data_IF_579637545235
#
_entry.id   IF_579637545235
#
_cell.length_a   1.000
_cell.length_b   1.000
_cell.length_c   1.000
_cell.angle_alpha   90.00
_cell.angle_beta   90.00
_cell.angle_gamma   90.00
#
_symmetry.space_group_name_H-M   'P 1'
#
loop_
_entity.id
_entity.type
_entity.pdbx_description
1 polymer ?
#
# COMPACT_ATOMS: atom_id res chain seq x y z
N UNK A 1 -36.97 34.99 5.49
CA UNK A 1 -35.80 35.13 6.24
C UNK A 1 -35.84 34.68 7.41
N UNK A 2 -35.48 33.26 7.42
CA UNK A 2 -35.60 32.75 8.68
C UNK A 2 -34.11 32.33 9.26
N UNK A 3 -33.49 33.11 9.79
CA UNK A 3 -31.78 32.07 10.45
C UNK A 3 -32.61 31.34 11.57
N UNK A 4 -31.47 30.14 11.65
CA UNK A 4 -31.29 29.60 12.72
C UNK A 4 -30.34 29.20 12.49
N UNK A 5 -29.54 29.35 14.15
CA UNK A 5 -28.39 29.10 14.29
C UNK A 5 -27.70 28.12 14.59
N UNK A 6 -26.02 27.85 14.27
CA UNK A 6 -25.65 26.38 14.30
C UNK A 6 -24.79 27.02 15.92
N UNK A 7 -24.64 25.48 16.76
CA UNK A 7 -23.78 24.92 17.69
C UNK A 7 -22.68 24.69 17.12
N UNK A 8 -22.02 25.30 17.68
CA UNK A 8 -20.33 25.44 17.46
C UNK A 8 -19.97 24.49 18.89
N UNK A 9 -19.72 22.94 18.18
CA UNK A 9 -18.81 21.83 19.08
C UNK A 9 -17.73 21.69 19.34
N UNK A 10 -17.26 22.45 20.49
CA UNK A 10 -15.99 22.76 21.07
C UNK A 10 -15.61 20.80 21.68
N UNK A 11 -14.62 21.09 20.66
CA UNK A 11 -13.14 19.80 20.51
C UNK A 11 -12.71 19.44 21.85
N UNK A 12 -12.62 18.95 23.02
CA UNK A 12 -11.79 19.05 24.04
C UNK A 12 -10.38 17.62 24.12
N UNK A 13 -8.97 18.09 24.05
CA UNK A 13 -7.57 17.40 24.05
C UNK A 13 -7.58 17.35 25.36
N UNK A 14 -8.44 15.78 25.88
CA UNK A 14 -7.39 15.41 27.12
C UNK A 14 -5.58 14.88 26.46
N UNK A 15 -5.19 15.58 26.89
CA UNK A 15 -3.25 15.05 27.60
C UNK A 15 -3.51 14.03 28.28
N UNK A 16 -2.66 12.84 28.01
CA UNK A 16 -2.10 12.20 28.88
C UNK A 16 -0.57 11.91 28.79
N UNK A 17 0.37 12.22 29.55
CA UNK A 17 1.50 11.79 29.43
C UNK A 17 1.41 10.77 30.23
N UNK A 18 2.69 9.99 29.94
CA UNK A 18 3.57 8.82 30.72
C UNK A 18 3.96 7.58 29.68
N UNK A 19 5.08 7.56 29.44
CA UNK A 19 6.39 7.82 30.52
C UNK A 19 7.37 6.38 29.49
N UNK A 20 8.79 7.12 29.93
CA UNK A 20 9.82 6.93 29.26
C UNK A 20 10.04 5.05 29.90
N UNK A 21 10.54 4.09 28.69
CA UNK A 21 11.27 3.00 29.21
C UNK A 21 12.38 2.74 28.05
N UNK A 22 14.15 3.54 28.30
CA UNK A 22 15.10 2.90 27.49
C UNK A 22 15.38 1.36 27.76
N UNK A 23 15.76 0.51 27.31
CA UNK A 23 16.47 -0.69 27.32
C UNK A 23 17.62 -1.03 26.52
N UNK A 24 18.61 -0.72 26.97
CA UNK A 24 19.73 -0.94 26.15
C UNK A 24 20.48 -2.57 25.65
N UNK A 25 21.09 -2.78 24.78
CA UNK A 25 22.52 -3.76 24.31
C UNK A 25 22.24 -4.86 25.20
N UNK A 26 22.65 -5.63 24.39
CA UNK A 26 23.60 -7.00 24.41
C UNK A 26 23.38 -7.98 23.07
N UNK A 27 25.02 -7.59 22.66
CA UNK A 27 25.64 -7.73 22.00
C UNK A 27 26.53 -9.11 22.73
N UNK A 28 26.54 -10.20 22.14
CA UNK A 28 27.88 -11.06 22.60
C UNK A 28 28.49 -11.91 21.27
N UNK A 29 29.66 -11.43 20.55
CA UNK A 29 29.85 -12.39 19.12
C UNK A 29 30.88 -13.42 19.42
N UNK A 30 31.00 -13.80 18.08
CA UNK A 30 32.05 -14.85 18.50
C UNK A 30 32.78 -15.06 17.08
N UNK A 31 33.88 -15.18 17.27
CA UNK A 31 35.39 -14.92 15.98
C UNK A 31 35.18 -16.71 15.11
N UNK A 32 35.30 -16.07 14.05
CA UNK A 32 35.72 -17.89 13.43
C UNK A 32 36.31 -17.78 12.47
N UNK A 33 37.90 -17.70 12.50
CA UNK A 33 39.02 -17.86 11.57
C UNK A 33 38.72 -19.05 10.70
N UNK A 34 38.55 -19.29 9.18
CA UNK A 34 39.15 -20.59 8.71
C UNK A 34 39.65 -19.99 7.28
N UNK A 35 41.30 -20.12 7.18
CA UNK A 35 41.52 -20.31 6.40
C UNK A 35 41.74 -21.44 5.42
N UNK A 36 41.62 -21.30 3.86
CA UNK A 36 41.16 -22.45 2.79
C UNK A 36 41.67 -21.86 1.19
N UNK A 37 43.21 -22.57 1.41
CA UNK A 37 43.67 -22.22 0.38
C UNK A 37 43.41 -23.36 -0.74
N UNK A 38 43.91 -23.79 -1.96
CA UNK A 38 43.86 -24.60 -3.25
C UNK A 38 42.40 -24.55 -4.29
N UNK A 39 42.95 -24.61 -5.39
CA UNK A 39 43.63 -25.09 -6.41
C UNK A 39 43.56 -24.54 -8.23
N UNK A 40 44.79 -24.09 -8.89
CA UNK A 40 45.02 -24.01 -9.79
C UNK A 40 44.74 -25.18 -11.04
N UNK A 41 44.12 -24.84 -12.12
CA UNK A 41 43.97 -25.42 -13.55
C UNK A 41 43.42 -24.37 -14.57
N UNK A 42 44.81 -24.28 -15.21
CA UNK A 42 44.57 -23.46 -16.43
C UNK A 42 44.29 -24.12 -17.31
N UNK A 43 44.23 -23.52 -18.55
CA UNK A 43 43.73 -24.42 -20.16
C UNK A 43 43.47 -22.61 -21.09
N UNK A 44 44.20 -22.36 -21.68
CA UNK A 44 44.48 -21.51 -22.41
C UNK A 44 44.63 -22.64 -23.99
N UNK A 45 43.08 -21.91 -24.93
CA UNK A 45 44.07 -21.39 -26.29
C UNK A 45 42.40 -21.06 -26.92
N UNK A 46 42.16 -19.81 -27.43
CA UNK A 46 42.18 -19.58 -28.83
C UNK A 46 40.99 -18.55 -28.92
N UNK A 47 41.33 -18.31 -30.71
CA UNK A 47 40.50 -16.96 -30.33
C UNK A 47 39.26 -16.85 -31.53
N UNK A 48 37.68 -16.64 -31.32
CA UNK A 48 37.03 -16.94 -31.70
C UNK A 48 35.62 -15.51 -31.58
N UNK A 49 35.99 -14.33 -31.90
CA UNK A 49 35.15 -13.34 -32.21
C UNK A 49 33.48 -13.18 -32.37
N UNK A 50 32.38 -13.66 -31.66
CA UNK A 50 31.27 -13.57 -31.96
C UNK A 50 30.89 -12.33 -31.03
N UNK A 51 30.50 -10.81 -32.13
CA UNK A 51 29.75 -9.54 -31.68
C UNK A 51 28.56 -10.66 -31.37
N UNK A 52 28.33 -9.82 -29.75
CA UNK A 52 26.80 -9.00 -29.90
C UNK A 52 25.52 -9.81 -29.90
N UNK A 53 25.49 -10.64 -28.68
CA UNK A 53 24.29 -9.98 -27.84
C UNK A 53 24.87 -9.38 -26.61
N UNK A 54 25.12 -8.35 -25.96
CA UNK A 54 24.90 -7.45 -24.57
C UNK A 54 23.59 -7.05 -23.67
N UNK A 55 23.56 -9.15 -23.75
CA UNK A 55 22.06 -8.96 -22.21
C UNK A 55 22.78 -7.92 -20.86
N UNK A 56 22.87 -6.61 -20.62
CA UNK A 56 23.13 -5.71 -19.87
C UNK A 56 22.55 -6.56 -18.50
N UNK A 57 22.49 -7.69 -17.78
CA UNK A 57 22.22 -7.21 -16.25
C UNK A 57 21.65 -6.21 -16.36
N UNK A 58 20.92 -5.50 -15.97
CA UNK A 58 21.19 -4.18 -15.72
C UNK A 58 20.83 -4.41 -13.88
N UNK A 59 22.04 -3.99 -13.26
CA UNK A 59 21.45 -4.12 -11.79
C UNK A 59 20.17 -4.09 -11.10
N UNK A 60 19.22 -4.68 -10.67
CA UNK A 60 18.08 -4.35 -10.14
C UNK A 60 18.32 -3.35 -9.05
N UNK A 61 17.66 -2.21 -9.56
CA UNK A 61 17.90 -1.35 -8.69
C UNK A 61 16.45 -1.63 -7.25
N UNK A 62 16.85 -0.86 -6.30
CA UNK A 62 16.10 -0.96 -5.21
C UNK A 62 14.82 -0.02 -5.55
N UNK A 63 13.53 -0.39 -4.96
CA UNK A 63 12.23 0.29 -5.21
C UNK A 63 11.96 1.07 -4.24
N UNK A 64 12.16 2.12 -4.03
CA UNK A 64 11.73 3.72 -3.46
C UNK A 64 10.53 3.63 -3.57
N UNK A 65 9.38 3.53 -2.36
CA UNK A 65 8.11 3.75 -2.09
C UNK A 65 7.83 4.95 -1.16
N UNK A 66 6.89 5.53 -1.44
CA UNK A 66 6.30 6.89 -0.42
C UNK A 66 4.27 6.58 -0.58
N UNK A 67 3.52 6.08 0.50
CA UNK A 67 2.78 5.53 0.50
C UNK A 67 2.23 6.12 1.80
N UNK A 68 0.72 6.55 2.17
CA UNK A 68 -0.26 6.19 3.05
C UNK A 68 -1.61 5.92 2.63
N UNK A 69 -2.37 5.61 4.23
CA UNK A 69 -3.38 5.71 3.78
C UNK A 69 -4.45 6.38 4.46
N UNK A 70 -5.84 6.57 5.02
CA UNK A 70 -6.31 6.73 5.36
C UNK A 70 -6.72 6.34 7.36
N UNK A 71 -5.62 5.88 8.01
CA UNK A 71 -5.53 5.36 8.53
C UNK A 71 -4.59 4.40 8.32
N UNK A 72 -5.01 3.07 8.23
CA UNK A 72 -4.00 2.11 8.37
C UNK A 72 -3.26 1.33 6.88
N UNK A 73 -2.08 1.18 6.68
CA UNK A 73 -1.84 0.35 5.31
C UNK A 73 -0.36 -0.20 5.92
N UNK A 74 -0.20 -1.64 4.51
CA UNK A 74 0.85 -1.91 4.77
C UNK A 74 1.06 -2.37 3.29
N UNK A 75 2.25 -3.26 3.13
CA UNK A 75 3.08 -3.28 1.75
C UNK A 75 3.60 -4.63 1.01
N UNK A 76 3.70 -5.13 0.35
CA UNK A 76 5.17 -6.13 0.12
C UNK A 76 4.89 -6.14 -1.62
N UNK A 77 5.32 -7.63 -1.46
CA UNK A 77 6.00 -8.33 -3.32
C UNK A 77 5.86 -9.51 -2.44
N UNK A 78 4.66 -10.32 -3.62
CA UNK A 78 4.23 -11.51 -3.41
C UNK A 78 4.19 -12.13 -5.21
N UNK A 79 4.10 -13.89 -4.95
CA UNK A 79 3.60 -14.56 -5.66
C UNK A 79 2.14 -14.21 -5.60
N UNK A 80 1.27 -14.81 -6.70
CA UNK A 80 -0.26 -14.78 -6.63
C UNK A 80 -0.81 -15.10 -5.68
N UNK A 81 0.01 -15.99 -4.91
CA UNK A 81 -0.97 -17.05 -3.79
C UNK A 81 -0.59 -16.27 -2.66
N UNK A 82 0.55 -15.23 -2.25
CA UNK A 82 0.90 -14.92 -1.30
C UNK A 82 1.90 -13.81 -1.17
N UNK A 83 1.85 -13.28 -0.01
CA UNK A 83 3.42 -12.22 0.18
C UNK A 83 4.66 -12.81 0.17
N UNK A 84 5.37 -12.51 -0.09
CA UNK A 84 6.54 -13.26 0.32
C UNK A 84 7.73 -11.90 1.36
N UNK A 85 7.16 -10.78 1.40
CA UNK A 85 8.03 -9.73 1.97
C UNK A 85 6.78 -9.07 2.21
N UNK A 86 6.80 -8.18 3.78
CA UNK A 86 5.65 -7.15 4.30
C UNK A 86 6.38 -6.54 4.99
N UNK A 87 6.10 -4.73 4.26
CA UNK A 87 6.47 -3.42 5.24
C UNK A 87 5.22 -2.40 5.28
N UNK A 88 5.78 -1.46 6.89
CA UNK A 88 4.41 -0.82 7.02
C UNK A 88 4.37 -2.10 8.27
N UNK A 89 2.57 -1.82 7.99
CA UNK A 89 1.42 -2.34 9.11
C UNK A 89 1.32 -1.00 10.08
N UNK A 90 1.61 -0.05 9.55
CA UNK A 90 1.45 1.21 10.22
C UNK A 90 -0.44 1.64 10.38
N UNK A 91 -0.86 2.14 11.55
CA UNK A 91 -1.87 2.56 11.85
C UNK A 91 -1.79 4.29 12.56
N UNK A 92 -2.39 5.00 11.85
CA UNK A 92 -1.93 6.19 11.82
C UNK A 92 -3.56 6.94 12.65
N UNK A 93 -3.70 7.21 14.07
CA UNK A 93 -4.52 7.67 14.32
C UNK A 93 -5.01 9.38 14.27
N UNK A 94 -4.36 9.95 13.78
CA UNK A 94 -4.43 11.40 13.15
C UNK A 94 -4.03 12.37 12.08
N UNK A 95 -4.89 12.81 11.63
CA UNK A 95 -4.59 13.68 10.01
C UNK A 95 -3.32 13.84 9.87
N UNK A 96 -2.56 14.66 10.70
CA UNK A 96 -1.33 14.89 10.71
C UNK A 96 -0.12 14.04 10.73
N UNK A 97 -0.99 12.33 10.75
CA UNK A 97 0.03 11.48 10.69
C UNK A 97 -0.14 10.56 9.30
N UNK A 98 -1.29 11.17 8.88
CA UNK A 98 -1.20 10.96 7.22
C UNK A 98 -0.86 11.93 6.23
N UNK A 99 -1.12 13.47 6.50
CA UNK A 99 -1.12 14.42 5.25
C UNK A 99 -0.03 15.50 6.32
N UNK A 100 0.76 15.52 7.35
CA UNK A 100 1.95 16.18 7.42
C UNK A 100 2.71 16.50 6.66
N UNK A 101 3.85 17.07 6.51
CA UNK A 101 4.98 17.30 5.89
C UNK A 101 6.50 17.79 6.66
N UNK A 102 7.42 17.22 6.76
CA UNK A 102 7.60 16.36 5.51
C UNK A 102 7.16 14.43 5.86
N UNK A 103 7.75 14.36 4.17
CA UNK A 103 7.59 12.68 4.46
C UNK A 103 8.60 12.34 5.83
N UNK A 104 7.73 10.98 6.38
CA UNK A 104 8.03 10.25 7.48
C UNK A 104 7.48 11.45 8.62
N UNK A 105 6.45 12.11 8.75
CA UNK A 105 5.69 12.76 9.66
C UNK A 105 4.37 12.09 9.48
N UNK A 106 3.87 12.46 7.94
CA UNK A 106 2.43 11.72 7.30
C UNK A 106 2.90 10.59 6.79
N UNK A 107 2.93 10.77 5.33
CA UNK A 107 3.33 9.85 4.18
C UNK A 107 4.64 9.25 4.62
N UNK A 108 4.87 7.84 4.80
CA UNK A 108 6.16 7.09 4.59
C UNK A 108 6.87 7.00 3.88
N UNK A 109 8.48 6.78 3.75
CA UNK A 109 9.22 6.41 2.94
C UNK A 109 10.21 5.15 2.96
N UNK A 110 10.24 3.69 2.31
CA UNK A 110 10.37 2.45 2.46
C UNK A 110 11.55 2.76 1.48
N UNK A 111 12.61 2.31 1.28
CA UNK A 111 13.36 1.23 0.12
C UNK A 111 13.38 0.52 0.40
N UNK A 112 12.88 -0.39 -0.81
CA UNK A 112 12.75 -2.13 -0.46
C UNK A 112 14.18 -2.79 -1.80
N UNK A 113 14.96 -3.33 -0.96
CA UNK A 113 15.88 -4.04 -1.63
C UNK A 113 15.22 -4.82 -2.87
N UNK A 114 16.37 -4.62 -4.42
CA UNK A 114 15.46 -5.15 -5.41
C UNK A 114 15.39 -6.81 -5.58
N UNK A 115 16.21 -7.41 -5.07
CA UNK A 115 15.80 -8.70 -4.59
C UNK A 115 14.37 -9.38 -3.76
N UNK A 116 14.05 -8.28 -2.83
CA UNK A 116 12.35 -8.07 -2.04
C UNK A 116 11.13 -8.11 -3.20
N UNK A 117 11.67 -7.01 -4.08
CA UNK A 117 10.45 -6.71 -5.50
C UNK A 117 10.91 -7.53 -6.65
N UNK A 118 11.79 -8.00 -6.21
CA UNK A 118 11.55 -9.46 -8.22
C UNK A 118 11.97 -10.77 -7.40
N UNK A 119 11.22 -10.81 -6.39
CA UNK A 119 10.62 -11.86 -5.93
C UNK A 119 9.79 -12.44 -6.09
N UNK A 120 8.96 -11.59 -6.63
CA UNK A 120 7.29 -11.68 -6.67
C UNK A 120 6.85 -11.08 -7.98
N UNK A 121 5.45 -11.63 -8.60
CA UNK A 121 5.01 -11.49 -9.42
C UNK A 121 3.69 -10.36 -9.02
N UNK A 122 3.47 -9.94 -7.76
CA UNK A 122 2.37 -8.95 -7.78
C UNK A 122 3.37 -8.21 -6.60
N UNK A 123 3.42 -6.27 -6.93
CA UNK A 123 2.79 -5.83 -5.73
C UNK A 123 1.48 -5.63 -4.64
N UNK A 124 1.68 -5.74 -3.91
CA UNK A 124 0.14 -5.67 -2.89
C UNK A 124 -0.07 -4.68 -1.72
N UNK A 125 -0.85 -4.41 -1.43
CA UNK A 125 -1.34 -3.46 -0.65
C UNK A 125 -2.08 -3.71 0.37
N UNK A 126 -2.22 -3.78 1.47
CA UNK A 126 -2.76 -4.55 2.29
C UNK A 126 -3.67 -2.92 3.13
N UNK A 127 -4.67 -2.42 3.42
CA UNK A 127 -5.29 -1.57 4.39
C UNK A 127 -6.91 -1.30 4.40
N UNK A 128 -6.83 -0.93 5.64
CA UNK A 128 -8.23 -0.45 6.45
C UNK A 128 -8.61 0.85 6.99
N UNK A 129 -9.64 1.33 7.32
CA UNK A 129 -9.78 2.40 8.09
C UNK A 129 -10.59 2.93 9.08
N UNK A 130 -10.46 4.03 9.70
CA UNK A 130 -11.12 3.83 10.88
C UNK A 130 -12.96 4.43 11.06
N UNK A 131 -13.34 4.02 10.06
CA UNK A 131 -15.02 4.12 9.57
C UNK A 131 -15.38 5.67 9.93
N UNK A 132 -14.60 6.80 10.32
CA UNK A 132 -15.20 8.10 10.39
C UNK A 132 -15.64 9.17 9.73
N UNK A 133 -14.43 9.42 8.65
CA UNK A 133 -14.77 10.63 7.46
C UNK A 133 -14.04 10.48 6.39
N UNK A 134 -12.63 9.77 6.02
CA UNK A 134 -12.85 9.58 4.75
C UNK A 134 -12.06 8.09 4.59
N UNK A 135 -12.14 7.04 3.57
CA UNK A 135 -10.59 5.92 3.31
C UNK A 135 -10.53 6.01 1.78
N UNK A 136 -9.43 5.37 1.95
CA UNK A 136 -8.58 5.60 0.92
C UNK A 136 -6.81 5.29 0.79
N UNK A 137 -5.80 4.47 0.09
CA UNK A 137 -4.66 4.60 -0.13
C UNK A 137 -4.06 5.38 -1.42
N UNK A 138 -3.04 5.92 -0.83
CA UNK A 138 -2.15 6.62 -1.83
C UNK A 138 -0.92 6.60 -1.75
N UNK A 139 -0.08 5.89 -3.15
CA UNK A 139 1.31 5.75 -3.13
C UNK A 139 2.06 5.72 -4.67
N UNK A 140 3.14 5.89 -4.60
CA UNK A 140 4.14 5.89 -5.70
C UNK A 140 5.37 4.65 -5.49
N UNK A 141 5.63 4.01 -6.32
CA UNK A 141 6.44 2.91 -6.29
C UNK A 141 7.59 3.38 -7.66
N UNK A 142 8.73 3.50 -7.20
CA UNK A 142 9.55 3.89 -8.27
C UNK A 142 11.16 3.33 -8.36
N UNK A 143 11.45 3.33 -9.44
CA UNK A 143 13.10 2.67 -9.31
C UNK A 143 14.43 4.23 -10.29
N UNK A 144 15.26 4.40 -9.52
CA UNK A 144 15.68 5.33 -10.33
C UNK A 144 16.00 4.94 -11.82
N UNK A 145 15.68 5.83 -12.86
CA UNK A 145 15.82 6.02 -13.77
C UNK A 145 14.61 5.05 -14.80
N UNK A 146 13.52 4.88 -14.00
CA UNK A 146 12.22 4.10 -14.36
C UNK A 146 10.91 4.99 -14.34
N UNK A 147 10.18 4.71 -14.65
CA UNK A 147 8.95 5.16 -14.92
C UNK A 147 8.31 4.95 -13.38
N UNK A 148 7.98 5.84 -12.82
CA UNK A 148 6.50 5.45 -11.25
C UNK A 148 5.59 4.75 -11.86
N UNK A 149 5.28 3.95 -10.38
CA UNK A 149 3.78 3.18 -10.45
C UNK A 149 3.27 4.12 -9.28
N UNK A 150 2.09 4.28 -10.11
CA UNK A 150 0.67 5.18 -9.12
C UNK A 150 -0.11 4.35 -8.66
N UNK A 151 -0.45 4.32 -7.16
CA UNK A 151 -1.84 4.22 -6.99
C UNK A 151 -2.96 4.98 -7.83
N UNK A 152 -3.83 4.57 -8.22
CA UNK A 152 -5.08 5.29 -8.89
C UNK A 152 -4.90 4.91 -10.28
N UNK A 153 -3.66 4.44 -10.85
CA UNK A 153 -3.11 4.30 -12.19
C UNK A 153 -3.13 2.75 -12.45
N UNK A 154 -2.93 1.98 -13.79
CA UNK A 154 -2.84 0.91 -14.09
C UNK A 154 -3.67 -0.12 -13.57
N UNK A 155 -3.65 -1.60 -13.69
CA UNK A 155 -4.52 -2.72 -13.92
C UNK A 155 -4.42 -3.17 -12.38
N UNK A 156 -5.13 -1.98 -11.24
CA UNK A 156 -5.07 -2.26 -9.63
C UNK A 156 -6.22 -3.37 -9.80
N UNK A 157 -6.49 -4.46 -9.12
CA UNK A 157 -7.10 -5.18 -8.61
C UNK A 157 -7.46 -5.35 -6.98
N UNK A 158 -8.82 -5.27 -6.39
CA UNK A 158 -9.19 -5.42 -5.08
C UNK A 158 -9.81 -6.63 -4.64
N UNK A 159 -9.28 -6.76 -3.36
CA UNK A 159 -10.15 -8.26 -2.89
C UNK A 159 -10.68 -7.41 -1.65
N UNK A 160 -11.62 -7.50 -1.41
CA UNK A 160 -12.56 -6.97 -0.10
C UNK A 160 -12.89 -8.22 0.53
N UNK A 161 -12.25 -8.13 1.79
CA UNK A 161 -12.24 -9.34 2.41
C UNK A 161 -13.28 -9.20 3.45
N UNK A 162 -14.10 -8.13 3.87
CA UNK A 162 -15.74 -8.01 5.03
C UNK A 162 -15.04 -8.34 6.26
N UNK A 163 -14.01 -8.35 6.56
CA UNK A 163 -13.52 -8.02 7.73
C UNK A 163 -13.23 -6.81 8.49
N UNK A 164 -13.13 -6.68 9.53
CA UNK A 164 -13.56 -5.30 10.68
C UNK A 164 -12.23 -5.15 11.22
N UNK A 165 -11.37 -4.33 11.69
CA UNK A 165 -10.14 -3.85 11.88
C UNK A 165 -10.62 -2.88 12.31
N UNK A 166 -10.10 -2.72 13.91
CA UNK A 166 -10.10 -1.59 14.27
C UNK A 166 -8.54 -0.89 14.70
N UNK A 167 -8.58 0.49 14.83
CA UNK A 167 -7.21 1.38 15.11
C UNK A 167 -6.86 0.87 16.41
N UNK A 168 -5.49 0.66 16.28
CA UNK A 168 -5.05 0.05 17.69
C UNK A 168 -4.90 -1.87 17.66
N UNK A 169 -5.65 -2.43 16.66
CA UNK A 169 -5.55 -3.42 16.89
C UNK A 169 -4.16 -4.23 15.99
N UNK A 170 -3.12 -3.29 15.89
CA UNK A 170 -2.52 -3.91 14.85
C UNK A 170 -2.56 -4.63 13.85
N UNK A 171 -3.49 -4.52 13.15
CA UNK A 171 -4.23 -5.36 11.72
C UNK A 171 -4.11 -6.79 11.82
N UNK A 172 -4.29 -7.27 10.38
CA UNK A 172 -4.32 -8.70 10.27
C UNK A 172 -2.96 -9.31 10.42
N UNK A 173 -3.08 -10.53 11.03
CA UNK A 173 -1.46 -11.09 10.50
C UNK A 173 -1.10 -11.45 9.16
N UNK A 174 0.17 -11.68 8.62
CA UNK A 174 0.58 -12.40 7.33
C UNK A 174 0.14 -13.52 7.06
N UNK A 175 -0.47 -14.21 7.85
CA UNK A 175 -0.77 -15.60 7.79
C UNK A 175 -2.55 -15.41 6.96
N UNK A 176 -3.10 -14.72 8.08
CA UNK A 176 -4.68 -14.00 8.10
C UNK A 176 -4.64 -13.21 5.93
N UNK A 177 -3.44 -12.69 5.87
CA UNK A 177 -3.26 -12.00 5.11
C UNK A 177 -3.61 -13.08 3.70
N UNK A 178 -2.56 -13.65 3.77
CA UNK A 178 -1.99 -14.82 2.81
C UNK A 178 -3.11 -16.26 2.67
N UNK A 179 -4.04 -16.16 3.49
CA UNK A 179 -5.38 -16.82 3.58
C UNK A 179 -6.67 -16.32 2.58
N UNK A 180 -6.71 -14.83 2.76
CA UNK A 180 -7.43 -13.98 2.02
C UNK A 180 -6.94 -14.21 0.73
N UNK A 181 -5.73 -13.80 0.37
CA UNK A 181 -5.01 -14.08 -1.11
C UNK A 181 -5.50 -15.10 -1.38
N UNK A 182 -5.43 -16.31 -0.92
CA UNK A 182 -5.71 -17.73 -1.71
C UNK A 182 -6.90 -18.28 -1.89
N UNK A 183 -8.03 -17.18 -0.83
CA UNK A 183 -9.34 -17.33 -0.96
C UNK A 183 -10.33 -16.33 -2.58
N UNK A 184 -9.44 -15.04 -2.43
CA UNK A 184 -9.52 -14.17 -3.49
C UNK A 184 -9.10 -14.68 -4.57
N UNK A 185 -8.32 -15.60 -5.15
CA UNK A 185 -7.89 -16.35 -6.67
C UNK A 185 -8.82 -17.83 -6.82
N UNK A 186 -9.45 -18.24 -5.56
CA UNK A 186 -10.47 -18.81 -5.99
C UNK A 186 -12.47 -18.34 -5.91
N UNK A 187 -11.94 -17.32 -5.79
CA UNK A 187 -13.41 -16.71 -5.64
C UNK A 187 -14.24 -17.25 -4.66
N UNK A 188 -13.86 -17.66 -3.43
CA UNK A 188 -14.24 -18.24 -2.42
C UNK A 188 -14.85 -17.32 -1.26
N UNK A 189 -15.30 -16.13 -1.49
CA UNK A 189 -15.26 -15.54 -0.01
C UNK A 189 -16.57 -14.89 -0.09
N UNK A 190 -17.48 -14.57 0.30
CA UNK A 190 -19.00 -14.68 1.13
C UNK A 190 -19.05 -13.16 0.16
N UNK A 191 -20.32 -13.54 -1.34
CA UNK A 191 -20.74 -12.78 -1.54
C UNK A 191 -21.33 -11.31 -1.57
N UNK A 192 -22.26 -12.21 0.21
CA UNK A 192 -23.01 -10.75 0.51
C UNK A 192 -22.20 -9.71 1.40
N UNK A 193 -20.62 -10.35 1.65
CA UNK A 193 -20.07 -9.67 2.48
C UNK A 193 -18.74 -8.94 1.89
N UNK A 194 -18.69 -9.50 0.68
CA UNK A 194 -17.11 -9.40 0.30
C UNK A 194 -17.13 -8.67 -1.33
N UNK A 195 -16.11 -8.91 -1.65
CA UNK A 195 -15.50 -8.79 -2.71
C UNK A 195 -16.05 -10.57 -3.65
N UNK A 196 -16.38 -10.99 -3.46
CA UNK A 196 -16.80 -12.84 -3.84
C UNK A 196 -14.82 -13.44 -3.94
N UNK A 197 -14.02 -12.13 -4.75
CA UNK A 197 -12.99 -12.64 -5.00
C UNK A 197 -11.80 -11.16 -5.61
N UNK A 198 -11.30 -11.30 -6.16
CA UNK A 198 -10.39 -9.74 -7.21
C UNK A 198 -11.53 -9.57 -7.82
N UNK A 199 -11.52 -8.18 -7.65
CA UNK A 199 -12.27 -7.20 -8.65
C UNK A 199 -11.11 -6.70 -9.44
N UNK A 200 -11.61 -5.98 -10.67
CA UNK A 200 -10.91 -4.64 -10.87
C UNK A 200 -11.50 -3.44 -11.20
N UNK A 201 -10.95 -2.38 -11.91
CA UNK A 201 -11.93 -1.50 -12.00
C UNK A 201 -12.98 -1.01 -12.90
N UNK A 202 -13.53 -2.00 -13.43
CA UNK A 202 -14.63 -2.22 -14.38
C UNK A 202 -15.32 -2.96 -13.04
N UNK A 203 -16.58 -2.02 -13.36
CA UNK A 203 -17.79 -2.54 -12.05
C UNK A 203 -18.29 -3.82 -12.38
N UNK A 204 -18.39 -4.49 -11.12
CA UNK A 204 -19.74 -5.75 -11.23
C UNK A 204 -20.47 -6.23 -9.73
N UNK A 205 -21.30 -6.93 -9.84
CA UNK A 205 -21.75 -6.99 -8.96
C UNK A 205 -21.55 -7.35 -7.49
N UNK A 206 -19.73 -7.50 -7.21
CA UNK A 206 -19.19 -7.38 -6.62
C UNK A 206 -18.51 -5.98 -5.72
N UNK A 207 -18.73 -5.05 -6.43
CA UNK A 207 -18.04 -3.85 -6.61
C UNK A 207 -16.69 -3.70 -7.26
N UNK A 208 -16.14 -3.02 -7.56
CA UNK A 208 -14.53 -2.35 -8.13
C UNK A 208 -13.39 -1.82 -7.51
N UNK A 209 -13.20 -1.37 -8.29
CA UNK A 209 -11.80 -0.25 -7.40
C UNK A 209 -12.16 0.52 -7.80
N UNK A 210 -11.94 1.49 -7.12
CA UNK A 210 -12.44 3.01 -7.34
C UNK A 210 -11.21 3.96 -7.41
N UNK A 211 -10.80 5.11 -8.67
CA UNK A 211 -9.84 5.92 -8.33
C UNK A 211 -10.75 7.71 -7.96
N UNK A 212 -10.12 7.80 -6.90
CA UNK A 212 -10.39 9.05 -6.81
C UNK A 212 -9.88 10.07 -7.25
N UNK A 213 -9.57 11.30 -6.56
CA UNK A 213 -9.06 12.65 -6.68
C UNK A 213 -7.56 12.30 -7.01
N UNK A 214 -6.59 12.88 -7.87
CA UNK A 214 -5.55 13.41 -7.73
C UNK A 214 -4.82 14.25 -6.32
N UNK A 215 -3.45 14.08 -6.61
CA UNK A 215 -2.96 14.75 -5.79
C UNK A 215 -2.04 15.93 -5.91
N UNK A 216 -3.05 17.14 -6.71
CA UNK A 216 -2.70 18.18 -6.89
C UNK A 216 -4.05 18.78 -6.57
N UNK A 217 -5.19 17.92 -6.57
CA UNK A 217 -6.60 18.63 -6.04
C UNK A 217 -6.64 19.46 -4.96
N UNK A 218 -6.97 20.69 -5.55
CA UNK A 218 -7.41 21.66 -3.90
C UNK A 218 -8.07 20.94 -2.99
N UNK A 219 -8.12 20.95 -1.40
CA UNK A 219 -9.23 20.70 -0.43
C UNK A 219 -9.66 21.86 0.09
N UNK A 220 -10.99 22.12 0.30
CA UNK A 220 -11.09 23.32 1.28
C UNK A 220 -11.81 22.31 2.33
N UNK A 221 -13.09 21.69 1.96
CA UNK A 221 -13.54 20.90 3.10
C UNK A 221 -13.68 19.61 1.89
N UNK A 222 -13.83 18.21 3.13
CA UNK A 222 -13.97 16.73 2.78
C UNK A 222 -14.91 16.88 1.59
N UNK A 223 -15.16 16.86 0.23
CA UNK A 223 -16.61 16.37 -0.36
C UNK A 223 -16.50 15.53 -1.62
N UNK A 224 -17.51 14.87 -2.39
CA UNK A 224 -17.29 13.61 -3.36
C UNK A 224 -16.33 14.65 -4.28
N UNK A 225 -15.01 13.76 -4.73
CA UNK A 225 -14.08 14.42 -5.55
C UNK A 225 -13.04 15.59 -5.37
N UNK A 226 -12.78 15.61 -3.71
CA UNK A 226 -11.66 16.39 -3.50
C UNK A 226 -11.71 16.19 -1.78
N UNK A 227 -11.72 14.80 -1.32
CA UNK A 227 -12.13 14.24 -0.42
C UNK A 227 -10.47 14.24 0.60
N UNK A 228 -9.37 14.18 0.07
CA UNK A 228 -8.35 14.57 0.91
C UNK A 228 -7.45 15.74 0.56
N UNK A 229 -6.43 16.22 1.82
CA UNK A 229 -5.31 16.88 1.73
C UNK A 229 -4.47 16.58 0.64
N UNK A 230 -3.54 17.54 0.15
CA UNK A 230 -2.07 17.06 -0.52
C UNK A 230 -1.09 16.71 0.21
N UNK A 231 -0.99 15.67 -0.16
CA UNK A 231 -0.18 14.75 0.42
C UNK A 231 1.29 14.61 -0.50
N UNK A 232 2.33 15.41 0.41
CA UNK A 232 3.70 16.15 0.32
C UNK A 232 4.42 14.43 -0.47
N UNK A 233 5.32 14.84 -0.74
CA UNK A 233 6.48 13.53 -1.60
C UNK A 233 5.90 12.91 -2.29
N UNK A 234 4.43 13.05 -2.72
CA UNK A 234 3.70 11.71 -3.45
C UNK A 234 3.45 12.52 -4.73
N UNK A 235 3.79 11.83 -6.10
CA UNK A 235 4.13 12.97 -7.17
C UNK A 235 2.62 13.52 -7.95
N UNK A 236 2.04 14.56 -8.33
CA UNK A 236 0.48 15.00 -8.58
C UNK A 236 -0.16 14.07 -9.64
N UNK A 237 0.55 12.88 -10.34
CA UNK A 237 -0.22 12.13 -11.22
C UNK A 237 -0.63 10.76 -10.35
N UNK A 238 -0.37 10.56 -9.11
CA UNK A 238 -1.24 9.60 -7.87
C UNK A 238 -2.04 10.03 -8.04
N UNK A 239 -2.79 8.98 -7.67
CA UNK A 239 -4.34 8.90 -7.07
C UNK A 239 -5.33 8.06 -6.25
N UNK A 240 -5.92 8.88 -5.06
CA UNK A 240 -6.49 7.83 -4.38
C UNK A 240 -7.41 6.95 -4.57
N UNK A 241 -6.92 5.17 -4.30
CA UNK A 241 -7.95 4.05 -4.57
C UNK A 241 -8.25 3.67 -3.43
N UNK A 242 -9.55 3.35 -3.65
CA UNK A 242 -10.23 2.27 -2.37
C UNK A 242 -11.15 1.37 -3.12
N UNK A 243 -11.73 0.52 -2.28
CA UNK A 243 -13.13 0.04 -3.21
C UNK A 243 -14.29 0.60 -2.84
N UNK A 244 -15.29 0.11 -4.10
CA UNK A 244 -16.54 0.75 -4.24
C UNK A 244 -17.70 -0.37 -4.15
N UNK A 245 -18.40 -0.60 -3.11
CA UNK A 245 -19.31 -1.88 -2.49
C UNK A 245 -20.04 -1.66 -3.76
N UNK A 246 -20.78 -0.31 -3.55
CA UNK A 246 -22.03 -0.18 -4.44
C UNK A 246 -21.73 0.24 -5.59
N UNK A 247 -21.86 -0.96 -6.79
CA UNK A 247 -21.79 -0.28 -8.32
C UNK A 247 -22.08 0.64 -9.23
N UNK A 248 -23.20 0.90 -8.74
CA UNK A 248 -24.91 1.74 -9.19
C UNK A 248 -24.33 3.06 -8.65
N UNK A 249 -23.37 3.56 -7.85
CA UNK A 249 -23.15 4.33 -6.87
C UNK A 249 -23.33 5.51 -7.48
N UNK A 250 -24.89 6.37 -7.79
CA UNK A 250 -25.22 7.60 -8.22
C UNK A 250 -24.90 9.32 -7.46
N UNK A 251 -24.37 9.31 -6.40
CA UNK A 251 -24.06 10.11 -5.63
C UNK A 251 -23.68 9.68 -4.31
N UNK A 252 -22.64 10.77 -3.57
CA UNK A 252 -21.62 10.58 -2.57
C UNK A 252 -20.23 9.67 -3.34
N UNK A 253 -19.54 9.71 -2.09
CA UNK A 253 -18.52 8.52 -2.60
C UNK A 253 -17.52 7.51 -1.91
N UNK A 254 -17.11 6.71 -2.53
CA UNK A 254 -16.39 5.59 -2.03
C UNK A 254 -15.47 5.86 -1.02
N UNK A 255 -15.16 6.88 -1.17
CA UNK A 255 -13.80 7.64 -0.26
C UNK A 255 -14.34 8.42 0.78
N UNK A 256 -15.68 8.61 1.23
CA UNK A 256 -16.30 9.11 2.37
C UNK A 256 -16.74 8.31 3.06
N UNK A 257 -16.88 8.32 4.28
CA UNK A 257 -17.17 7.23 5.32
C UNK A 257 -19.00 7.65 5.44
N UNK A 258 -19.87 6.47 4.66
CA UNK A 258 -21.36 6.77 4.49
C UNK A 258 -22.03 6.52 5.69
N UNK A 259 -21.44 7.09 6.82
CA UNK A 259 -22.44 6.44 8.25
C UNK A 259 -22.92 5.02 8.50
N UNK A 260 -23.42 4.66 9.11
CA UNK A 260 -23.92 3.62 9.51
C UNK A 260 -23.45 2.62 10.87
N UNK A 261 -23.82 1.69 10.97
CA UNK A 261 -22.80 0.52 12.21
C UNK A 261 -22.05 -0.21 11.11
N UNK A 262 -21.04 -0.76 12.22
CA UNK A 262 -20.56 -2.01 11.56
C UNK A 262 -19.72 -1.92 10.20
N UNK A 263 -19.47 -2.67 9.78
CA UNK A 263 -18.34 -2.66 8.47
C UNK A 263 -19.72 -2.56 6.71
N UNK A 264 -20.12 -1.39 6.47
CA UNK A 264 -20.89 -1.11 5.25
C UNK A 264 -19.83 -0.97 4.40
N UNK A 265 -18.75 -0.43 4.36
CA UNK A 265 -17.75 -0.26 3.56
C UNK A 265 -16.93 -1.62 2.63
N UNK A 266 -17.09 -2.84 3.71
CA UNK A 266 -16.73 -3.79 3.71
C UNK A 266 -14.73 -3.66 3.36
N UNK A 267 -14.54 -3.30 4.79
CA UNK A 267 -12.69 -2.85 4.43
C UNK A 267 -12.26 -4.24 4.94
N UNK A 268 -10.95 -3.58 5.18
CA UNK A 268 -9.82 -5.27 5.16
C UNK A 268 -9.77 -5.15 3.57
N UNK A 269 -8.92 -4.34 2.92
CA UNK A 269 -8.46 -4.56 1.48
C UNK A 269 -7.28 -5.17 1.52
N UNK A 270 -7.46 -5.82 0.52
CA UNK A 270 -5.72 -6.66 0.14
C UNK A 270 -6.40 -5.89 -1.57
N UNK A 271 -5.52 -4.63 -1.78
CA UNK A 271 -4.74 -4.52 -3.22
C UNK A 271 -3.79 -5.21 -3.89
N UNK A 272 -3.29 -5.58 -5.59
CA UNK A 272 -2.63 -6.38 -6.20
C UNK A 272 -2.61 -5.50 -7.42
N UNK A 273 -1.76 -4.97 -7.83
CA UNK A 273 -0.82 -5.37 -9.01
C UNK A 273 0.00 -6.08 -9.58
N UNK A 274 -0.03 -6.74 -10.91
CA UNK A 274 1.05 -7.84 -11.81
C UNK A 274 2.49 -6.83 -11.23
N UNK A 275 3.37 -7.48 -11.62
CA UNK A 275 4.73 -7.20 -11.46
C UNK A 275 5.12 -6.79 -13.03
N UNK A 276 4.33 -6.91 -14.08
CA UNK A 276 4.55 -6.57 -15.66
C UNK A 276 4.02 -5.01 -15.74
N UNK A 277 3.73 -4.26 -14.21
CA UNK A 277 3.39 -3.19 -13.98
C UNK A 277 4.43 -3.06 -13.14
N UNK A 278 4.79 -2.90 -12.28
CA UNK A 278 5.88 -2.78 -11.29
C UNK A 278 7.06 -2.02 -11.76
N UNK A 279 7.71 -0.86 -11.45
CA UNK A 279 8.41 -0.59 -12.23
C UNK A 279 9.90 -1.01 -13.34
N UNK A 280 9.87 -1.31 -14.07
CA UNK A 280 10.71 -1.89 -14.88
C UNK A 280 12.51 -1.21 -14.38
N UNK A 281 13.11 -2.63 -14.23
CA UNK A 281 13.90 -2.46 -14.21
C UNK A 281 15.04 -2.11 -15.19
N UNK A 282 16.30 -0.57 -15.23
CA UNK A 282 16.14 -0.18 -15.79
C UNK A 282 17.22 -0.55 -16.40
N UNK A 283 17.51 -0.37 -18.24
CA UNK A 283 18.43 -1.46 -19.14
C UNK A 283 19.24 -0.76 -19.24
#
# INVERSE_FOLDING_TARGET
MNLRLVPSLALAFALHGSACSDAGTADPGVSGSGSGSGGAGGGEIGPGEIAGVGGGSGLSTDVNVIITADNAYGFGYGTGDKLLNYFGGIENLLAGEIFSCPVGHGPESYRVPAGSADAGNYLYIVTYADMLTTQGVLGQFFRDGAEPVFTGSGAWEVCATGEDYDLGSHGPALETINEHIASCNRGGLDPQTTSAGWVTAEPSAYGHVAFGEANDTARDDPQPGNEFPIVCGIDEGARWMWFEWDPDRSSGSPFLWPGGDGNVTKDFLIFRLGAEFVPEVPR
#
